data_IF_446178896438
#
_entry.id   IF_446178896438
#
_cell.length_a   1.000
_cell.length_b   1.000
_cell.length_c   1.000
_cell.angle_alpha   90.00
_cell.angle_beta   90.00
_cell.angle_gamma   90.00
#
_symmetry.space_group_name_H-M   'P 1'
#
loop_
_entity.id
_entity.type
_entity.pdbx_description
1 polymer ?
#
# COMPACT_ATOMS: atom_id res chain seq x y z
N UNK A 1 24.26 9.82 -11.51
CA UNK A 1 22.44 9.96 -11.38
C UNK A 1 22.51 9.65 -10.25
N UNK A 2 22.04 10.07 -9.34
CA UNK A 2 21.70 9.77 -7.80
C UNK A 2 20.46 8.82 -7.99
N UNK A 3 20.33 7.70 -7.48
CA UNK A 3 19.33 6.25 -7.38
C UNK A 3 18.24 7.19 -6.43
N UNK A 4 17.26 7.56 -6.78
CA UNK A 4 15.61 7.52 -6.38
C UNK A 4 15.55 6.60 -5.02
N UNK A 5 15.66 6.90 -3.95
CA UNK A 5 15.19 6.05 -2.34
C UNK A 5 14.08 6.16 -2.58
N UNK A 6 13.19 4.99 -2.35
CA UNK A 6 11.57 4.57 -2.10
C UNK A 6 11.39 4.08 -0.51
N UNK A 7 10.78 4.61 0.31
CA UNK A 7 9.88 3.92 0.96
C UNK A 7 8.74 3.50 1.00
N UNK A 8 8.32 2.41 1.21
CA UNK A 8 7.21 1.68 0.93
C UNK A 8 6.70 1.14 2.20
N UNK A 9 5.43 2.14 2.66
CA UNK A 9 4.58 2.04 3.95
C UNK A 9 3.68 1.04 3.68
N UNK A 10 3.52 -0.33 4.29
CA UNK A 10 2.53 -1.52 4.42
C UNK A 10 1.30 -0.58 5.15
N UNK A 11 0.27 -1.55 5.11
CA UNK A 11 -0.77 -1.03 5.92
C UNK A 11 -0.44 -2.24 7.11
N UNK A 12 -0.23 -1.69 8.55
CA UNK A 12 0.02 -2.12 9.80
C UNK A 12 -0.75 -3.39 10.11
N UNK A 13 0.07 -5.07 10.65
CA UNK A 13 -0.60 -6.31 10.38
C UNK A 13 -0.58 -6.79 9.18
N UNK A 14 -0.40 -6.23 7.96
CA UNK A 14 -0.15 -6.82 6.48
C UNK A 14 1.49 -7.46 6.76
N UNK A 15 1.26 -9.29 6.21
CA UNK A 15 2.57 -10.08 6.25
C UNK A 15 3.16 -9.70 4.79
N UNK A 16 4.42 -9.16 4.84
CA UNK A 16 5.32 -9.08 3.54
C UNK A 16 6.32 -10.71 3.65
N UNK A 17 5.24 -11.64 3.43
CA UNK A 17 6.29 -12.40 3.45
C UNK A 17 5.40 -14.07 2.84
N UNK A 18 6.44 -15.40 1.88
CA UNK A 18 5.93 -16.18 1.27
C UNK A 18 4.52 -17.60 2.31
N UNK A 19 5.01 -17.00 3.18
CA UNK A 19 3.88 -17.47 4.32
C UNK A 19 2.70 -16.59 4.89
N UNK A 20 1.70 -17.08 4.56
CA UNK A 20 0.38 -16.30 4.29
C UNK A 20 0.32 -14.55 3.99
N UNK A 21 0.81 -14.16 2.69
CA UNK A 21 0.93 -12.65 1.98
C UNK A 21 -0.13 -12.38 2.14
N UNK A 22 -0.48 -11.20 2.44
CA UNK A 22 -1.47 -10.02 2.00
C UNK A 22 -1.33 -9.66 0.72
N UNK A 23 -2.52 -9.77 0.39
CA UNK A 23 -2.85 -9.11 -0.90
C UNK A 23 -2.02 -7.80 -1.67
N UNK A 24 -1.80 -7.03 -0.61
CA UNK A 24 -1.46 -5.77 -0.68
C UNK A 24 0.70 -5.74 -0.91
N UNK A 25 0.91 -7.03 0.05
CA UNK A 25 2.15 -7.51 -0.09
C UNK A 25 2.41 -8.12 -1.56
N UNK A 26 1.35 -9.22 -1.78
CA UNK A 26 2.43 -9.74 -3.18
C UNK A 26 2.46 -8.87 -4.13
N UNK A 27 1.34 -7.73 -4.08
CA UNK A 27 1.42 -6.62 -5.42
C UNK A 27 2.79 -5.88 -5.02
N UNK A 28 3.04 -5.60 -3.87
CA UNK A 28 4.48 -4.38 -3.20
C UNK A 28 5.65 -5.53 -3.77
N UNK A 29 5.38 -6.60 -3.75
CA UNK A 29 6.73 -7.91 -4.20
C UNK A 29 6.78 -7.92 -5.61
N UNK A 30 5.57 -7.60 -6.68
CA UNK A 30 5.66 -8.22 -7.59
C UNK A 30 6.40 -6.99 -8.17
N UNK A 31 5.37 -5.92 -8.23
CA UNK A 31 5.83 -4.73 -9.11
C UNK A 31 7.13 -3.74 -8.32
N UNK A 32 7.92 -4.26 -7.30
CA UNK A 32 9.11 -3.78 -6.61
C UNK A 32 10.15 -4.80 -7.23
N UNK A 33 9.86 -6.01 -7.69
CA UNK A 33 11.11 -7.00 -8.46
C UNK A 33 11.12 -6.56 -9.97
N UNK A 34 10.32 -6.03 -10.63
CA UNK A 34 10.19 -5.69 -12.13
C UNK A 34 10.33 -3.97 -11.98
N UNK A 35 10.67 -3.04 -10.74
CA UNK A 35 10.94 -1.77 -11.03
C UNK A 35 12.92 -1.69 -11.02
N UNK A 36 12.84 -0.68 -12.21
CA UNK A 36 14.39 -0.05 -12.37
C UNK A 36 14.99 0.12 -10.79
N UNK A 37 14.12 0.57 -10.28
CA UNK A 37 14.72 0.91 -8.61
C UNK A 37 14.54 -0.19 -7.51
N UNK A 38 14.13 -1.29 -7.70
CA UNK A 38 14.35 -2.68 -6.94
C UNK A 38 15.56 -2.44 -5.78
N UNK A 39 17.04 -1.72 -6.32
CA UNK A 39 17.92 -2.07 -5.41
C UNK A 39 17.46 -0.68 -4.54
N UNK A 40 16.84 0.44 -4.70
CA UNK A 40 16.71 1.65 -3.70
C UNK A 40 15.45 1.72 -2.82
N UNK A 41 14.77 0.43 -3.00
CA UNK A 41 13.59 0.07 -2.97
C UNK A 41 13.70 -0.16 -1.18
N UNK A 42 12.93 -0.08 -0.10
CA UNK A 42 12.80 -0.08 1.59
C UNK A 42 11.74 -0.63 1.54
N UNK A 43 10.91 -1.68 1.83
CA UNK A 43 9.55 -2.19 1.95
C UNK A 43 9.61 -1.50 3.85
N UNK A 44 8.65 -0.92 4.43
CA UNK A 44 7.99 -1.20 5.59
C UNK A 44 7.12 -1.57 6.29
N UNK A 45 7.26 -2.86 7.07
CA UNK A 45 5.94 -3.30 7.79
C UNK A 45 6.17 -3.68 9.21
N UNK A 46 5.42 -4.48 9.49
CA UNK A 46 5.18 -5.21 10.63
C UNK A 46 4.31 -6.70 10.41
N UNK A 47 5.21 -7.74 10.48
CA UNK A 47 4.76 -8.96 10.63
C UNK A 47 5.93 -9.95 11.07
N UNK A 48 5.25 -10.84 12.07
CA UNK A 48 5.61 -11.95 12.97
C UNK A 48 6.72 -13.13 12.30
N UNK A 49 6.33 -13.17 10.71
CA UNK A 49 7.00 -14.16 10.47
C UNK A 49 8.57 -14.30 10.02
N UNK A 50 9.46 -14.87 9.89
CA UNK A 50 11.01 -14.68 9.75
C UNK A 50 10.98 -14.52 8.55
N UNK A 51 10.61 -15.13 7.86
CA UNK A 51 10.75 -15.62 6.34
C UNK A 51 10.09 -14.03 5.63
N UNK A 52 10.91 -13.32 5.06
CA UNK A 52 10.55 -12.39 4.21
C UNK A 52 10.70 -12.62 2.68
N UNK A 53 9.66 -11.56 1.97
CA UNK A 53 9.83 -11.33 0.18
C UNK A 53 11.37 -10.92 -0.01
N UNK A 54 12.25 -11.55 -0.91
CA UNK A 54 13.28 -11.41 -1.49
C UNK A 54 13.20 -9.50 -1.92
N UNK A 55 13.06 -8.58 -0.93
CA UNK A 55 13.19 -7.34 -1.34
C UNK A 55 13.74 -6.53 0.20
N UNK A 56 14.76 -5.46 0.15
CA UNK A 56 14.62 -4.84 1.16
C UNK A 56 13.48 -4.74 2.16
N UNK A 57 13.62 -4.86 3.54
CA UNK A 57 12.05 -4.62 4.28
C UNK A 57 12.99 -4.67 6.06
N UNK A 58 12.34 -3.99 6.23
CA UNK A 58 12.62 -2.84 7.46
C UNK A 58 11.31 -3.23 8.45
N UNK A 59 11.38 -4.22 9.01
CA UNK A 59 10.05 -4.34 10.56
C UNK A 59 10.17 -3.55 11.45
N UNK A 60 8.96 -2.70 11.25
CA UNK A 60 8.53 -2.13 12.77
C UNK A 60 8.34 -3.01 13.75
N UNK A 61 8.73 -2.88 14.73
CA UNK A 61 8.60 -3.56 16.02
C UNK A 61 7.78 -2.44 17.22
N UNK A 62 6.73 -3.01 17.26
CA UNK A 62 5.31 -1.94 18.05
C UNK A 62 5.69 -2.67 20.25
N UNK A 63 6.04 -1.94 20.72
CA UNK A 63 5.52 -2.16 22.35
C UNK A 63 4.30 -2.24 22.64
N UNK A 64 4.28 -2.91 24.05
CA UNK A 64 2.65 -3.61 24.00
C UNK A 64 2.08 -1.75 25.17
N UNK A 65 3.15 -0.78 24.90
CA UNK A 65 2.82 0.94 25.17
C UNK A 65 1.03 0.47 25.25
N UNK A 66 0.04 1.05 26.29
CA UNK A 66 -1.13 1.06 25.98
C UNK A 66 -1.74 2.42 25.44
N UNK A 67 -1.03 3.62 25.94
CA UNK A 67 -1.94 4.55 25.59
C UNK A 67 -1.66 5.26 24.46
N UNK A 68 -1.31 4.72 23.19
CA UNK A 68 -1.42 5.16 22.18
C UNK A 68 -1.96 3.50 21.25
N UNK A 69 -2.72 3.64 20.30
CA UNK A 69 -3.14 2.37 19.28
C UNK A 69 -1.70 1.82 18.57
N UNK A 70 -1.68 1.01 18.27
CA UNK A 70 -0.89 0.54 17.43
C UNK A 70 -0.50 0.54 16.09
N UNK A 71 -1.50 1.26 15.48
CA UNK A 71 -1.44 1.69 14.27
C UNK A 71 -0.46 3.31 14.46
N UNK A 72 -1.01 4.14 15.38
CA UNK A 72 -0.07 5.20 15.48
C UNK A 72 1.35 5.12 16.19
N UNK A 73 1.51 4.22 16.97
CA UNK A 73 2.89 3.99 17.05
C UNK A 73 3.44 3.13 15.66
N UNK A 74 2.92 2.45 14.91
CA UNK A 74 3.78 2.06 13.83
C UNK A 74 3.93 2.96 12.81
N UNK A 75 2.82 4.46 12.81
CA UNK A 75 3.32 5.31 11.68
C UNK A 75 4.59 6.20 12.42
N UNK A 76 4.12 6.90 13.54
CA UNK A 76 5.58 7.44 14.46
C UNK A 76 6.84 6.82 14.26
N UNK A 77 7.11 5.16 14.63
CA UNK A 77 8.36 4.76 14.56
C UNK A 77 8.83 4.97 12.96
N UNK A 78 8.04 5.09 11.80
CA UNK A 78 8.04 5.05 10.22
C UNK A 78 8.54 6.34 10.57
N UNK A 79 7.92 7.79 10.52
CA UNK A 79 8.28 8.86 10.76
C UNK A 79 9.60 9.16 11.27
N UNK A 80 10.07 8.86 12.03
CA UNK A 80 10.91 8.90 12.99
C UNK A 80 12.48 7.90 12.43
N UNK A 81 12.29 7.02 11.43
CA UNK A 81 13.13 6.53 10.31
C UNK A 81 13.37 7.27 9.45
N UNK A 82 12.13 7.89 8.71
CA UNK A 82 12.25 8.81 7.75
C UNK A 82 13.26 10.42 7.72
N UNK A 83 12.78 10.50 9.43
CA UNK A 83 13.40 11.57 9.74
C UNK A 83 15.24 11.16 9.54
N UNK A 84 15.71 10.39 10.24
CA UNK A 84 16.65 10.11 10.21
C UNK A 84 17.72 9.65 8.47
N UNK A 85 17.06 8.47 8.15
CA UNK A 85 17.19 8.25 6.54
C UNK A 85 16.19 8.73 5.55
N UNK A 86 16.21 9.70 5.15
CA UNK A 86 15.03 10.37 4.09
C UNK A 86 14.84 9.67 2.80
N UNK A 87 14.00 9.22 2.22
CA UNK A 87 13.62 8.64 1.28
C UNK A 87 13.12 9.86 0.35
N UNK A 88 13.24 9.87 -1.06
CA UNK A 88 12.96 10.79 -2.33
C UNK A 88 11.48 10.79 -2.26
N UNK A 89 10.93 9.33 -2.11
CA UNK A 89 9.22 9.08 -2.25
C UNK A 89 8.81 8.38 -1.16
N UNK A 90 7.72 8.61 -0.80
CA UNK A 90 7.04 7.64 0.46
C UNK A 90 6.01 7.18 -0.47
N UNK A 91 5.37 5.35 -0.55
CA UNK A 91 4.37 5.14 -0.92
C UNK A 91 3.36 4.58 0.22
N UNK A 92 2.53 4.57 0.04
CA UNK A 92 1.65 4.74 1.32
C UNK A 92 0.32 3.28 0.48
N UNK A 93 0.25 2.65 1.41
CA UNK A 93 -0.75 1.25 0.78
C UNK A 93 -2.26 1.22 1.48
N UNK A 94 -3.03 1.61 0.73
CA UNK A 94 -4.75 1.50 1.68
C UNK A 94 -4.65 2.07 3.31
N UNK A 95 -3.86 3.05 3.11
CA UNK A 95 -3.82 3.81 4.89
C UNK A 95 -3.49 5.42 4.52
N UNK A 96 -5.03 6.12 3.78
CA UNK A 96 -4.50 7.11 3.73
C UNK A 96 -4.67 8.55 5.30
N UNK A 97 -5.29 8.02 6.39
CA UNK A 97 -4.92 8.21 7.60
C UNK A 97 -3.55 8.39 8.16
N UNK A 98 -2.99 7.63 7.77
CA UNK A 98 -1.76 7.51 7.95
C UNK A 98 -0.77 9.20 7.37
N UNK A 99 -1.15 9.93 6.41
CA UNK A 99 -1.18 11.41 5.34
C UNK A 99 -0.64 11.93 6.62
N UNK A 100 -1.88 12.56 7.53
CA UNK A 100 -1.86 13.57 8.36
C UNK A 100 -0.89 13.80 9.29
N UNK A 101 -0.51 12.85 10.06
CA UNK A 101 0.76 12.33 10.70
C UNK A 101 2.16 12.36 9.66
N UNK A 102 2.54 11.71 9.40
CA UNK A 102 3.38 12.03 8.27
C UNK A 102 3.64 13.39 7.41
N UNK A 103 2.34 14.06 7.34
CA UNK A 103 2.44 15.44 6.65
C UNK A 103 2.60 16.74 7.78
N UNK A 104 2.59 16.36 8.82
CA UNK A 104 2.88 17.21 9.98
C UNK A 104 4.52 17.28 10.30
N UNK A 105 4.66 16.08 10.30
CA UNK A 105 5.72 16.09 10.90
C UNK A 105 7.25 16.29 9.66
N UNK A 106 6.75 14.97 8.82
CA UNK A 106 7.68 15.42 7.43
C UNK A 106 7.76 16.56 6.69
N UNK A 107 6.87 17.73 6.68
CA UNK A 107 6.44 18.16 5.53
C UNK A 107 6.15 18.02 4.05
N UNK A 108 6.53 18.64 3.48
CA UNK A 108 6.53 18.52 2.20
C UNK A 108 7.01 17.23 1.30
N UNK A 109 6.75 16.49 1.28
CA UNK A 109 7.28 15.41 0.74
C UNK A 109 6.66 14.83 -0.53
N UNK A 110 7.31 13.42 -1.61
CA UNK A 110 6.78 13.52 -2.44
C UNK A 110 6.15 11.98 -2.48
N UNK A 111 4.50 11.96 -1.53
CA UNK A 111 4.10 11.18 -1.06
C UNK A 111 3.08 10.25 -2.23
N UNK A 112 2.91 9.07 -2.44
CA UNK A 112 1.72 8.62 -3.11
C UNK A 112 1.14 7.36 -2.49
N UNK A 113 -0.13 7.89 -2.55
CA UNK A 113 -1.67 7.03 -1.95
C UNK A 113 -1.62 6.13 -3.03
N UNK A 114 -1.71 4.49 -2.13
CA UNK A 114 -2.45 3.37 -3.84
C UNK A 114 -3.76 2.91 -2.50
N UNK A 115 -4.74 3.09 -3.77
CA UNK A 115 -6.07 2.73 -2.79
C UNK A 115 -6.12 0.86 -3.57
N UNK A 116 -6.43 0.20 -3.05
CA UNK A 116 -6.82 -1.25 -3.36
C UNK A 116 -8.02 -1.64 -2.98
N UNK A 117 -8.38 -0.81 -2.35
CA UNK A 117 -10.12 -0.95 -1.97
C UNK A 117 -10.72 0.05 -2.09
N UNK A 118 -12.50 -0.01 -1.46
CA UNK A 118 -13.02 1.49 -1.85
C UNK A 118 -12.67 2.36 -1.01
N UNK A 119 -12.35 3.45 -0.91
CA UNK A 119 -11.64 4.64 -0.95
C UNK A 119 -12.81 5.55 0.31
N UNK A 120 -14.19 5.34 0.16
CA UNK A 120 -15.22 5.73 1.30
C UNK A 120 -15.53 5.14 2.61
N UNK A 121 -14.54 3.43 2.30
CA UNK A 121 -14.67 2.59 3.55
C UNK A 121 -13.45 3.15 4.57
N UNK A 122 -12.70 4.05 4.16
CA UNK A 122 -11.54 4.22 4.54
C UNK A 122 -11.12 5.20 5.32
N UNK A 123 -10.87 5.24 6.94
CA UNK A 123 -10.33 6.19 7.83
C UNK A 123 -9.70 7.35 6.76
N UNK A 124 -9.49 8.63 6.89
CA UNK A 124 -8.54 9.31 5.95
C UNK A 124 -9.03 9.61 4.66
N UNK A 125 -10.08 8.94 4.43
CA UNK A 125 -10.44 9.81 2.89
C UNK A 125 -12.42 9.55 2.55
N UNK A 126 -13.40 8.75 3.82
CA UNK A 126 -14.42 9.25 3.87
C UNK A 126 -15.06 10.45 3.43
N UNK A 127 -14.82 11.09 3.65
CA UNK A 127 -15.51 12.66 3.93
C UNK A 127 -14.45 13.38 2.83
N UNK A 128 -15.29 14.30 1.97
CA UNK A 128 -14.78 15.24 0.77
C UNK A 128 -13.72 16.18 1.14
N UNK A 129 -13.54 16.45 2.68
CA UNK A 129 -12.52 17.18 3.17
C UNK A 129 -11.45 16.32 3.32
N UNK A 130 -10.93 15.15 3.69
CA UNK A 130 -10.58 14.16 4.02
C UNK A 130 -9.61 13.72 2.06
N UNK A 131 -10.51 13.98 2.15
CA UNK A 131 -10.35 13.85 -0.09
C UNK A 131 -9.38 15.12 -0.63
N UNK A 132 -10.03 16.20 -0.07
CA UNK A 132 -9.47 17.30 -0.62
C UNK A 132 -8.10 17.43 0.08
N UNK A 133 -7.82 17.05 1.26
CA UNK A 133 -6.35 16.62 2.02
C UNK A 133 -5.61 16.16 1.75
N UNK A 134 -5.98 14.92 1.09
CA UNK A 134 -5.30 14.32 0.28
C UNK A 134 -4.87 14.57 -1.51
N UNK A 135 -5.49 15.49 -2.17
CA UNK A 135 -5.42 16.01 -3.19
C UNK A 135 -4.76 16.80 -3.10
N UNK A 136 -4.32 17.49 -1.80
CA UNK A 136 -3.44 18.57 -1.33
C UNK A 136 -2.28 18.03 -1.17
N UNK A 137 -1.99 17.31 -0.46
CA UNK A 137 -0.30 16.68 -0.13
C UNK A 137 -0.19 15.30 -0.37
N UNK A 138 -0.46 14.38 -1.69
CA UNK A 138 0.20 13.59 -2.58
C UNK A 138 0.26 14.07 -3.52
N UNK A 139 1.65 13.85 -3.98
CA UNK A 139 2.57 14.14 -5.55
C UNK A 139 1.00 13.33 -7.05
N UNK A 140 1.07 11.77 -6.00
CA UNK A 140 0.17 10.78 -6.90
C UNK A 140 -1.26 9.96 -6.11
N UNK A 141 -2.32 9.75 -6.65
CA UNK A 141 -3.17 9.22 -5.83
C UNK A 141 -3.45 8.28 -6.97
N UNK A 142 -3.28 6.84 -6.20
CA UNK A 142 -3.12 5.64 -7.26
C UNK A 142 -4.42 4.93 -7.10
N UNK A 143 -5.01 4.42 -7.63
CA UNK A 143 -6.38 3.27 -8.15
C UNK A 143 -6.44 2.24 -8.41
N UNK A 144 -6.49 1.21 -8.07
CA UNK A 144 -6.72 -0.43 -8.81
C UNK A 144 -7.65 0.05 -9.75
N UNK A 145 -8.30 0.02 -9.88
CA UNK A 145 -9.74 0.52 -10.75
C UNK A 145 -10.16 2.04 -10.86
N UNK A 146 -10.86 1.97 -12.36
CA UNK A 146 -11.35 3.34 -12.97
C UNK A 146 -12.88 2.98 -11.61
N UNK A 147 -13.27 2.16 -11.32
CA UNK A 147 -14.66 2.36 -9.69
C UNK A 147 -13.89 2.76 -9.16
N UNK A 148 -12.18 2.55 -8.49
CA UNK A 148 -12.43 3.33 -7.16
C UNK A 148 -11.64 4.46 -7.55
N UNK A 149 -11.15 4.93 -8.69
CA UNK A 149 -11.58 6.20 -8.92
C UNK A 149 -12.26 7.61 -8.68
N UNK A 150 -13.43 6.60 -9.55
CA UNK A 150 -15.06 6.91 -9.33
C UNK A 150 -15.49 7.20 -8.09
N UNK A 151 -15.49 5.77 -7.23
CA UNK A 151 -15.62 6.30 -5.60
C UNK A 151 -15.39 7.38 -4.99
N UNK A 152 -13.65 7.63 -4.89
CA UNK A 152 -13.17 8.60 -4.65
C UNK A 152 -13.54 10.00 -4.97
N UNK A 153 -13.99 10.09 -6.14
CA UNK A 153 -14.55 11.35 -6.83
C UNK A 153 -16.07 11.65 -6.43
N UNK A 154 -16.97 10.48 -5.30
CA UNK A 154 -18.06 11.15 -5.30
C UNK A 154 -18.42 12.29 -4.73
N UNK A 155 -19.55 13.24 -4.93
CA UNK A 155 -19.58 13.96 -4.40
C UNK A 155 -18.45 15.64 -4.46
N UNK A 156 -17.43 15.27 -4.68
CA UNK A 156 -16.59 16.59 -5.32
C UNK A 156 -17.18 16.88 -6.55
N UNK A 157 -16.42 17.94 -6.86
CA UNK A 157 -16.49 19.44 -7.62
C UNK A 157 -15.35 18.81 -9.12
N UNK A 158 -16.28 18.93 -10.22
CA UNK A 158 -15.54 18.62 -11.82
C UNK A 158 -14.39 18.70 -11.63
N UNK A 159 -13.71 20.04 -11.35
CA UNK A 159 -12.35 20.78 -11.00
C UNK A 159 -11.27 19.22 -10.57
N UNK A 160 -11.92 18.43 -9.96
CA UNK A 160 -11.20 17.03 -9.43
C UNK A 160 -10.95 16.23 -10.29
N UNK A 161 -12.09 16.06 -11.09
CA UNK A 161 -11.81 14.97 -11.67
C UNK A 161 -10.95 14.34 -12.84
N UNK A 162 -10.80 15.88 -13.82
CA UNK A 162 -9.29 15.86 -14.19
C UNK A 162 -8.20 16.03 -13.84
N UNK A 163 -7.99 15.75 -12.55
CA UNK A 163 -6.85 16.23 -11.75
C UNK A 163 -5.48 15.37 -12.35
N UNK A 164 -4.46 15.81 -12.94
CA UNK A 164 -3.12 14.84 -12.71
C UNK A 164 -2.63 13.68 -12.11
N UNK A 165 -3.02 14.04 -10.23
CA UNK A 165 -2.86 13.32 -9.69
C UNK A 165 -3.25 12.20 -9.37
N UNK A 166 -4.50 11.91 -9.73
CA UNK A 166 -5.20 10.35 -9.62
C UNK A 166 -5.14 9.78 -11.00
N UNK A 167 -4.45 8.50 -11.07
CA UNK A 167 -4.10 7.37 -11.63
C UNK A 167 -4.53 6.47 -11.38
N UNK A 168 -4.71 6.08 -12.66
CA UNK A 168 -5.51 4.38 -12.80
C UNK A 168 -4.48 3.28 -13.25
N UNK A 169 -3.85 2.25 -12.56
CA UNK A 169 -2.97 1.39 -12.43
C UNK A 169 -3.68 -0.34 -12.42
N UNK A 170 -3.97 -0.71 -13.12
CA UNK A 170 -4.86 -2.13 -12.81
C UNK A 170 -3.76 -3.26 -12.57
N UNK A 171 -4.12 -3.81 -11.94
CA UNK A 171 -3.26 -4.63 -11.12
C UNK A 171 -3.47 -5.90 -11.89
N UNK A 172 -2.52 -6.69 -12.05
CA UNK A 172 -1.93 -8.42 -12.97
C UNK A 172 -1.72 -8.92 -12.10
N UNK A 173 -2.20 -10.22 -12.18
CA UNK A 173 -1.20 -11.54 -11.83
C UNK A 173 -0.61 -12.04 -12.60
N UNK A 174 0.10 -12.77 -12.57
CA UNK A 174 0.95 -13.77 -13.38
C UNK A 174 0.20 -14.58 -13.23
N UNK A 175 -0.44 -15.35 -14.65
CA UNK A 175 -0.91 -16.51 -14.83
C UNK A 175 -0.24 -17.65 -14.53
N UNK A 176 -0.53 -18.59 -13.67
CA UNK A 176 -0.10 -19.73 -13.00
C UNK A 176 -0.87 -20.57 -14.23
N UNK A 177 -0.14 -21.71 -14.63
CA UNK A 177 -0.01 -22.67 -15.41
C UNK A 177 -0.38 -23.94 -14.49
N UNK A 178 -1.42 -23.90 -13.89
CA UNK A 178 -2.63 -24.99 -12.90
C UNK A 178 -2.87 -26.02 -13.99
N UNK A 179 -1.56 -26.84 -14.07
CA UNK A 179 -1.94 -28.26 -14.24
C UNK A 179 -3.52 -29.25 -13.80
N UNK A 180 -4.65 -28.78 -14.06
CA UNK A 180 -5.83 -29.13 -13.29
C UNK A 180 -5.86 -30.90 -13.61
N UNK A 181 -5.24 -31.93 -12.78
CA UNK A 181 -5.63 -32.99 -12.94
C UNK A 181 -6.91 -33.61 -12.18
N UNK A 182 -7.67 -33.58 -14.13
CA UNK A 182 -9.18 -34.02 -13.79
C UNK A 182 -8.90 -35.56 -12.86
N UNK A 183 -9.59 -35.75 -11.45
CA UNK A 183 -10.00 -36.81 -11.06
C UNK A 183 -11.33 -37.18 -11.71
N UNK A 184 -11.12 -38.23 -12.69
CA UNK A 184 -12.19 -39.30 -12.89
C UNK A 184 -12.93 -39.42 -11.89
N UNK A 185 -13.74 -39.24 -11.36
CA UNK A 185 -15.13 -39.48 -10.84
C UNK A 185 -15.64 -40.95 -11.23
N UNK A 186 -14.96 -42.12 -10.99
CA UNK A 186 -15.94 -43.21 -11.44
C UNK A 186 -17.27 -43.42 -10.44
N UNK A 187 -18.25 -43.28 -11.73
CA UNK A 187 -19.60 -42.97 -11.04
C UNK A 187 -20.05 -45.13 -10.92
N UNK A 188 -19.63 -45.49 -9.59
CA UNK A 188 -20.41 -46.61 -9.40
C UNK A 188 -21.74 -46.43 -9.38
N UNK A 189 -22.70 -47.22 -10.78
CA UNK A 189 -24.01 -47.47 -10.46
C UNK A 189 -24.28 -48.72 -9.81
N UNK A 190 -24.36 -49.00 -8.67
CA UNK A 190 -25.55 -50.32 -8.24
C UNK A 190 -26.90 -50.68 -8.24
N UNK A 191 -26.50 -51.68 -8.72
CA UNK A 191 -28.16 -52.80 -9.32
C UNK A 191 -28.84 -52.61 -8.37
#
# INVERSE_FOLDING_TARGET
>A
MDKMKISILLPYKENFSPIYPGAVSLFVKDTSNVSKYKKNIVVFGNTSFKKKFDIKYFNINLSNFKFTSKSKQYVNKFIKIEEKYPSDLIEIHNRPNYLSDIVKTLGKKNLVLYFHNDPLTMTGSKSINERKFLLKNCYKIIFNSNWSKKRFLEGMHDKFVNSEKLLVVFQSAKKLAVKIKKKKKEITLSA
#
